data_IF_119228377416
#
_entry.id   IF_119228377416
#
_cell.length_a   1.000
_cell.length_b   1.000
_cell.length_c   1.000
_cell.angle_alpha   90.00
_cell.angle_beta   90.00
_cell.angle_gamma   90.00
#
_symmetry.space_group_name_H-M   'P 1'
#
loop_
_entity.id
_entity.type
_entity.pdbx_description
1 polymer ?
#
# COMPACT_ATOMS: atom_id res chain seq x y z
N UNK A 1 6.85 -18.05 18.18
CA UNK A 1 6.54 -17.08 19.33
C UNK A 1 5.18 -17.56 19.62
N UNK A 2 4.38 -17.25 21.01
CA UNK A 2 2.88 -17.68 21.56
C UNK A 2 2.57 -16.37 20.48
N UNK A 3 2.77 -14.90 19.92
CA UNK A 3 2.42 -14.40 19.52
C UNK A 3 1.93 -14.73 17.61
N UNK A 4 3.15 -15.37 17.27
CA UNK A 4 2.97 -16.32 15.98
C UNK A 4 1.54 -17.52 15.93
N UNK A 5 1.53 -18.41 17.18
CA UNK A 5 0.67 -18.74 16.99
C UNK A 5 -0.37 -18.52 16.82
N UNK A 6 -0.87 -17.34 17.96
CA UNK A 6 -2.14 -16.47 18.20
C UNK A 6 -2.38 -15.91 16.72
N UNK A 7 -1.17 -15.67 16.17
CA UNK A 7 -1.56 -14.79 14.48
C UNK A 7 -2.43 -15.79 13.49
N UNK A 8 -1.55 -17.16 13.76
CA UNK A 8 -1.94 -18.30 12.64
C UNK A 8 -3.03 -18.83 13.16
N UNK A 9 -3.72 -18.85 14.53
CA UNK A 9 -5.08 -19.57 15.13
C UNK A 9 -5.87 -18.31 14.52
N UNK A 10 -5.63 -17.11 14.82
CA UNK A 10 -6.97 -16.17 13.96
C UNK A 10 -7.22 -16.32 12.42
N UNK A 11 -6.09 -16.34 11.55
CA UNK A 11 -5.70 -16.88 10.25
C UNK A 11 -6.64 -18.34 9.62
N UNK A 12 -6.51 -18.98 10.73
CA UNK A 12 -7.04 -20.20 10.46
C UNK A 12 -8.90 -20.20 10.87
N UNK A 13 -8.96 -19.36 11.78
CA UNK A 13 -10.57 -19.38 12.06
C UNK A 13 -10.90 -18.53 10.82
N UNK A 14 -10.93 -17.63 10.41
CA UNK A 14 -10.99 -16.72 9.00
C UNK A 14 -11.17 -17.24 7.45
N UNK A 15 -9.63 -18.17 7.71
CA UNK A 15 -9.68 -18.72 5.99
C UNK A 15 -10.82 -19.93 5.96
N UNK A 16 -10.28 -20.65 7.16
CA UNK A 16 -10.97 -22.46 7.35
C UNK A 16 -9.86 -23.09 6.74
N UNK A 17 -8.71 -22.18 6.57
CA UNK A 17 -7.56 -22.72 6.04
C UNK A 17 -5.90 -22.98 6.46
N UNK A 18 -5.75 -23.93 7.18
CA UNK A 18 -4.32 -23.94 8.83
C UNK A 18 -3.38 -24.55 7.43
N UNK A 19 -2.31 -22.97 7.63
CA UNK A 19 -1.21 -23.09 7.02
C UNK A 19 -0.65 -24.52 5.96
N UNK A 20 -0.50 -24.49 4.72
CA UNK A 20 -0.20 -25.38 3.77
C UNK A 20 1.06 -24.90 3.15
N UNK A 21 1.70 -24.63 1.99
CA UNK A 21 3.08 -24.43 1.33
C UNK A 21 2.93 -23.09 0.36
N UNK A 22 1.40 -22.40 1.11
CA UNK A 22 0.82 -21.59 0.32
C UNK A 22 1.64 -20.03 0.44
N UNK A 23 1.99 -18.90 -0.05
CA UNK A 23 2.67 -18.06 0.28
C UNK A 23 1.30 -17.16 1.18
N UNK A 24 1.66 -16.54 2.15
CA UNK A 24 0.42 -15.70 3.05
C UNK A 24 0.79 -14.24 2.69
N UNK A 25 -0.33 -13.32 2.70
CA UNK A 25 -0.20 -12.33 1.71
C UNK A 25 -1.20 -11.68 2.88
N UNK A 26 -0.78 -10.24 3.54
CA UNK A 26 -1.00 -9.46 4.59
C UNK A 26 -1.63 -7.95 4.07
N UNK A 27 -2.30 -7.94 3.80
CA UNK A 27 -2.99 -6.46 2.98
C UNK A 27 -3.21 -5.33 3.70
N UNK A 28 -3.06 -4.54 5.01
CA UNK A 28 -3.47 -3.41 5.38
C UNK A 28 -2.79 -2.30 4.98
N UNK A 29 -3.24 -1.04 4.59
CA UNK A 29 -2.15 0.23 4.51
C UNK A 29 -1.37 0.42 5.37
N UNK A 30 -1.92 0.45 6.42
CA UNK A 30 -1.65 0.75 7.71
C UNK A 30 -0.76 -0.43 8.56
N UNK A 31 -0.32 -1.36 7.89
CA UNK A 31 0.85 -2.30 8.34
C UNK A 31 2.45 -1.53 8.21
N UNK A 32 2.70 -0.65 7.09
CA UNK A 32 3.49 0.37 7.41
C UNK A 32 3.46 1.22 8.74
N UNK A 33 2.63 1.26 9.46
CA UNK A 33 3.08 1.65 11.01
C UNK A 33 3.48 0.43 12.23
N UNK A 34 2.79 -0.51 11.55
CA UNK A 34 3.26 -1.96 12.17
C UNK A 34 4.51 -3.12 11.70
N UNK A 35 4.98 -1.97 10.89
CA UNK A 35 6.56 -3.13 10.27
C UNK A 35 7.57 -3.74 11.42
N UNK A 36 7.81 -2.71 12.21
CA UNK A 36 8.53 -3.26 13.81
C UNK A 36 8.16 -4.41 14.16
N UNK A 37 6.53 -4.41 15.04
CA UNK A 37 6.24 -5.70 15.11
C UNK A 37 5.56 -6.47 14.46
N UNK A 38 5.55 -6.24 13.12
CA UNK A 38 5.67 -7.19 12.10
C UNK A 38 7.28 -8.08 12.28
N UNK A 39 7.94 -7.34 11.50
CA UNK A 39 9.29 -8.44 11.88
C UNK A 39 9.64 -8.89 13.56
N UNK A 40 9.62 -8.03 14.30
CA UNK A 40 9.70 -9.06 15.39
C UNK A 40 9.19 -10.57 15.76
N UNK A 41 7.60 -10.64 15.14
CA UNK A 41 7.13 -12.03 14.63
C UNK A 41 7.34 -12.25 13.69
N UNK A 42 7.36 -12.09 12.77
CA UNK A 42 8.10 -12.84 11.44
C UNK A 42 9.27 -12.26 10.85
N UNK A 43 10.57 -12.44 11.41
CA UNK A 43 11.78 -11.95 11.13
C UNK A 43 12.33 -12.20 9.72
N UNK A 44 11.38 -13.61 9.04
CA UNK A 44 11.79 -13.78 7.30
C UNK A 44 10.88 -13.12 6.60
N UNK A 45 9.44 -11.96 7.04
CA UNK A 45 8.50 -11.79 6.18
C UNK A 45 9.12 -10.83 5.11
N UNK A 46 8.93 -10.55 4.06
CA UNK A 46 9.01 -9.64 3.09
C UNK A 46 8.10 -8.68 3.39
N UNK A 47 8.69 -7.08 2.73
CA UNK A 47 7.71 -6.47 2.80
C UNK A 47 7.33 -5.71 1.78
N UNK A 48 6.54 -5.44 1.01
CA UNK A 48 6.14 -4.50 -0.16
C UNK A 48 5.56 -3.10 -0.15
N UNK A 49 6.10 -2.09 -0.03
CA UNK A 49 6.33 -0.99 0.13
C UNK A 49 5.48 -0.05 -1.35
N UNK A 50 3.96 0.32 -0.99
CA UNK A 50 3.25 0.71 -2.43
C UNK A 50 3.35 1.86 -2.08
N UNK A 51 4.36 2.76 -2.99
CA UNK A 51 4.65 4.20 -2.84
C UNK A 51 3.63 4.91 -4.61
N UNK A 52 3.28 5.85 -4.37
CA UNK A 52 2.08 7.10 -5.09
C UNK A 52 2.76 8.37 -4.73
N UNK A 53 2.46 9.48 -6.03
CA UNK A 53 2.78 10.48 -5.76
C UNK A 53 1.86 10.94 -4.07
N UNK A 54 2.79 11.59 -2.86
CA UNK A 54 2.27 11.56 -1.39
C UNK A 54 0.59 12.44 -1.93
N UNK A 55 0.61 13.87 -2.49
CA UNK A 55 -0.83 14.64 -3.05
C UNK A 55 -1.70 13.45 -3.22
N UNK A 56 -1.75 12.58 -4.31
CA UNK A 56 -2.52 12.15 -4.76
C UNK A 56 -3.11 11.09 -3.76
N UNK A 57 -2.21 10.35 -2.69
CA UNK A 57 -2.64 9.43 -1.33
C UNK A 57 -3.41 10.45 -0.49
N UNK A 58 -3.17 11.69 0.03
CA UNK A 58 -4.05 12.00 0.83
C UNK A 58 -4.97 12.61 0.14
N UNK A 59 -5.06 13.17 -1.43
CA UNK A 59 -6.40 13.50 -1.59
C UNK A 59 -7.53 12.16 -2.12
N UNK A 60 -6.87 10.74 -2.26
CA UNK A 60 -7.83 9.79 -2.60
C UNK A 60 -8.02 9.52 -1.23
N UNK A 61 -7.32 9.30 -0.59
CA UNK A 61 -7.61 8.77 1.01
C UNK A 61 -9.16 10.03 1.62
N UNK A 62 -9.04 11.59 1.33
CA UNK A 62 -9.54 12.11 1.34
C UNK A 62 -11.43 12.55 0.89
N UNK A 63 -11.31 11.68 -0.29
CA UNK A 63 -12.02 11.68 -1.39
C UNK A 63 -13.21 9.73 -1.24
N UNK A 64 -12.54 9.35 -0.09
CA UNK A 64 -13.21 8.12 0.14
C UNK A 64 -14.00 7.74 1.00
N UNK A 65 -14.94 7.39 0.99
CA UNK A 65 -15.81 6.91 1.68
C UNK A 65 -15.35 6.10 3.09
N UNK A 66 -15.11 6.58 3.82
CA UNK A 66 -14.39 5.03 4.97
C UNK A 66 -15.36 4.97 6.11
N UNK A 67 -15.32 3.63 6.70
CA UNK A 67 -16.06 3.37 7.60
C UNK A 67 -15.38 3.99 8.65
N UNK A 68 -15.58 5.03 9.87
CA UNK A 68 -14.90 5.74 10.92
C UNK A 68 -14.22 4.75 11.55
N UNK A 69 -13.30 4.90 11.73
CA UNK A 69 -12.19 4.72 13.04
C UNK A 69 -11.20 5.55 12.95
N UNK A 70 -10.32 5.79 14.42
CA UNK A 70 -9.37 6.64 14.88
C UNK A 70 -8.51 6.99 14.14
N UNK A 71 -7.96 5.99 12.81
CA UNK A 71 -7.29 6.20 11.89
C UNK A 71 -7.99 7.03 10.93
N UNK A 72 -8.89 6.12 10.36
CA UNK A 72 -9.97 7.12 9.14
C UNK A 72 -10.14 8.34 9.69
N UNK A 73 -10.58 8.97 10.74
CA UNK A 73 -10.72 10.34 11.31
C UNK A 73 -9.58 11.59 11.00
N UNK A 74 -8.74 10.90 10.67
CA UNK A 74 -7.45 11.80 9.80
C UNK A 74 -7.82 12.35 8.39
N UNK A 75 -8.96 11.17 7.84
CA UNK A 75 -9.05 11.82 6.66
C UNK A 75 -10.07 12.83 5.99
N UNK A 76 -10.81 13.54 7.35
CA UNK A 76 -11.91 14.74 6.92
C UNK A 76 -11.25 15.97 6.71
N UNK A 77 -10.12 16.11 6.71
CA UNK A 77 -9.16 17.00 5.89
C UNK A 77 -7.42 16.74 5.58
N UNK A 78 -7.18 17.38 4.21
CA UNK A 78 -6.14 16.78 3.36
C UNK A 78 -4.37 17.14 4.22
N UNK A 79 -4.96 18.33 4.87
CA UNK A 79 -3.85 18.39 5.73
C UNK A 79 -3.84 16.76 6.92
N UNK A 80 -4.67 17.30 7.54
CA UNK A 80 -4.49 15.92 8.53
C UNK A 80 -3.99 14.25 7.72
N UNK A 81 -4.84 14.31 6.65
CA UNK A 81 -4.11 13.11 5.81
C UNK A 81 -2.53 13.18 5.46
N UNK A 82 -2.33 14.25 5.03
CA UNK A 82 -0.74 14.87 4.98
C UNK A 82 0.18 14.47 6.06
N UNK A 83 -0.31 15.16 7.37
CA UNK A 83 0.31 14.58 8.60
C UNK A 83 0.47 13.23 8.98
N UNK A 84 -0.85 12.69 8.67
CA UNK A 84 -0.63 10.85 9.33
C UNK A 84 0.21 10.47 8.18
N UNK A 85 0.32 10.77 6.68
CA UNK A 85 0.98 10.37 5.62
C UNK A 85 2.76 10.53 6.20
N UNK A 86 2.68 11.80 6.36
CA UNK A 86 4.33 12.18 6.99
C UNK A 86 4.89 11.55 8.25
N UNK A 87 4.05 11.55 9.17
CA UNK A 87 4.44 10.44 10.27
C UNK A 87 4.47 9.05 9.99
N UNK A 88 3.47 8.54 8.78
CA UNK A 88 3.44 6.99 9.19
C UNK A 88 4.83 7.08 8.23
N UNK A 89 5.77 7.66 7.48
CA UNK A 89 6.36 7.75 6.73
C UNK A 89 7.59 7.82 6.93
N UNK A 90 7.56 8.66 8.01
CA UNK A 90 8.80 8.81 8.98
C UNK A 90 9.25 7.47 9.84
N UNK A 91 8.27 7.10 10.52
CA UNK A 91 8.42 5.63 11.27
C UNK A 91 8.96 4.49 10.33
N UNK A 92 7.83 4.29 9.07
CA UNK A 92 8.60 3.23 8.26
C UNK A 92 10.04 3.74 7.75
N UNK A 93 10.53 4.65 7.58
CA UNK A 93 12.04 4.85 7.24
C UNK A 93 12.98 4.85 8.79
N UNK A 94 12.05 4.91 9.82
CA UNK A 94 13.06 4.37 10.71
C UNK A 94 13.33 2.98 10.89
N UNK A 95 11.83 2.40 11.06
CA UNK A 95 12.34 0.95 11.17
C UNK A 95 12.92 0.54 9.98
N UNK A 96 13.47 1.10 8.55
CA UNK A 96 14.22 0.04 7.70
C UNK A 96 15.52 1.09 8.03
N UNK A 97 15.30 1.61 8.47
CA UNK A 97 17.15 2.49 8.98
C UNK A 97 17.65 1.22 10.42
N UNK A 98 16.81 1.29 11.15
CA UNK A 98 17.66 0.03 12.29
C UNK A 98 16.88 -1.06 12.29
N UNK A 99 15.94 -1.71 11.43
CA UNK A 99 15.87 -3.31 11.41
C UNK A 99 16.42 -3.80 10.14
N UNK A 100 16.63 -5.00 9.72
CA UNK A 100 17.54 -5.65 8.61
C UNK A 100 16.30 -6.12 8.03
N UNK A 101 15.14 -5.17 7.35
CA UNK A 101 13.67 -5.03 6.92
C UNK A 101 14.28 -5.90 5.53
N UNK A 102 13.64 -6.79 5.04
CA UNK A 102 13.45 -7.26 3.68
C UNK A 102 12.35 -6.72 2.71
N UNK A 103 12.71 -5.45 1.99
CA UNK A 103 11.46 -4.50 1.46
C UNK A 103 11.84 -4.60 -0.41
N UNK A 104 10.91 -4.26 -0.53
CA UNK A 104 10.88 -3.98 -2.03
C UNK A 104 9.73 -3.10 -2.53
N UNK A 105 10.08 -1.97 -3.10
CA UNK A 105 9.01 -0.79 -3.67
C UNK A 105 8.90 -0.84 -4.89
N UNK A 106 7.27 -0.55 -4.83
CA UNK A 106 6.57 -0.48 -6.20
C UNK A 106 6.49 0.79 -6.50
N UNK A 107 6.39 1.50 -7.46
CA UNK A 107 5.59 2.72 -7.59
C UNK A 107 4.26 2.38 -8.90
N UNK A 108 3.59 3.10 -8.35
CA UNK A 108 2.03 2.89 -9.26
C UNK A 108 2.14 3.65 -10.13
N UNK A 109 2.80 4.96 -10.57
CA UNK A 109 3.15 5.43 -11.42
C UNK A 109 3.74 4.18 -12.79
N UNK A 110 5.13 3.97 -11.67
CA UNK A 110 5.65 2.70 -12.98
C UNK A 110 4.70 1.34 -13.06
N UNK A 111 3.94 1.21 -12.06
CA UNK A 111 3.38 -0.26 -12.50
C UNK A 111 2.08 -0.04 -13.91
N UNK A 112 1.52 1.25 -13.28
CA UNK A 112 0.51 1.59 -14.52
C UNK A 112 0.89 1.89 -15.89
N UNK A 113 2.31 2.29 -15.89
CA UNK A 113 3.24 2.80 -17.29
C UNK A 113 4.00 1.36 -17.88
N UNK A 114 4.57 0.30 -17.16
CA UNK A 114 4.97 -0.77 -17.39
C UNK A 114 4.94 -1.94 -16.25
N UNK A 115 3.49 -2.23 -16.33
CA UNK A 115 3.01 -2.91 -14.91
C UNK A 115 4.23 -4.78 -15.60
N UNK A 116 4.32 -5.09 -16.96
CA UNK A 116 5.16 -6.30 -16.40
C UNK A 116 6.91 -6.23 -15.97
N UNK A 117 7.64 -5.56 -16.32
CA UNK A 117 8.90 -5.27 -15.60
C UNK A 117 8.48 -4.95 -14.18
N UNK A 118 7.37 -4.26 -14.14
CA UNK A 118 7.59 -4.15 -12.20
C UNK A 118 7.06 -5.04 -11.75
N UNK A 119 6.09 -5.92 -12.16
CA UNK A 119 5.55 -7.03 -11.64
C UNK A 119 6.20 -8.07 -11.59
N UNK A 120 7.61 -8.24 -12.35
CA UNK A 120 8.39 -9.37 -12.62
C UNK A 120 9.36 -8.97 -11.86
N UNK A 121 10.24 -7.68 -11.41
CA UNK A 121 10.75 -7.25 -10.49
C UNK A 121 10.15 -7.87 -8.59
N UNK A 122 8.89 -7.52 -8.92
CA UNK A 122 8.29 -7.88 -7.06
C UNK A 122 8.17 -9.44 -7.30
N UNK A 123 8.09 -10.32 -8.35
CA UNK A 123 7.61 -11.86 -8.47
C UNK A 123 8.97 -12.21 -7.88
N UNK A 124 10.09 -11.64 -8.41
CA UNK A 124 11.77 -12.24 -8.37
C UNK A 124 12.05 -12.09 -6.96
N UNK A 125 11.74 -10.78 -6.35
CA UNK A 125 11.91 -10.48 -5.04
C UNK A 125 11.09 -11.46 -4.23
N UNK A 126 10.21 -11.69 -4.47
CA UNK A 126 9.49 -12.64 -3.42
C UNK A 126 9.75 -13.49 -3.50
N UNK A 127 10.52 -14.17 -4.54
CA UNK A 127 10.59 -16.20 -5.05
C UNK A 127 9.93 -16.67 -5.81
N UNK A 128 8.67 -15.57 -6.63
CA UNK A 128 7.66 -16.56 -7.25
C UNK A 128 7.93 -16.18 -8.20
N UNK A 129 7.49 -17.70 -8.96
CA UNK A 129 7.54 -17.53 -10.53
C UNK A 129 6.58 -17.06 -11.40
N UNK A 130 7.12 -16.47 -12.36
CA UNK A 130 5.87 -15.85 -13.49
C UNK A 130 5.01 -16.67 -14.17
N UNK A 131 3.83 -16.14 -14.07
CA UNK A 131 2.40 -16.68 -14.76
C UNK A 131 1.52 -15.71 -15.33
N UNK A 132 1.51 -15.88 -16.29
CA UNK A 132 0.24 -15.28 -17.28
C UNK A 132 -0.83 -14.67 -16.35
N UNK A 133 -1.08 -15.66 -15.68
CA UNK A 133 -2.60 -15.01 -14.95
C UNK A 133 -2.40 -13.82 -14.28
N UNK A 134 -0.87 -13.46 -13.72
CA UNK A 134 -0.80 -11.68 -13.32
C UNK A 134 -0.88 -10.91 -14.30
N UNK A 135 -0.97 -11.37 -15.23
CA UNK A 135 -1.64 -9.87 -15.99
C UNK A 135 -3.31 -9.85 -16.70
N UNK A 136 -4.05 -11.03 -16.03
CA UNK A 136 -5.14 -10.45 -15.95
C UNK A 136 -5.85 -10.41 -15.05
N UNK A 137 -5.50 -9.86 -14.03
CA UNK A 137 -6.05 -9.06 -13.07
C UNK A 137 -7.75 -8.84 -12.88
N UNK A 138 -8.05 -7.99 -14.16
CA UNK A 138 -9.53 -8.37 -13.83
C UNK A 138 -10.03 -8.76 -13.97
N UNK A 139 -10.03 -10.27 -14.45
CA UNK A 139 -10.98 -11.26 -14.40
C UNK A 139 -11.01 -12.14 -12.80
N UNK A 140 -9.44 -11.75 -12.38
CA UNK A 140 -9.18 -12.54 -10.57
C UNK A 140 -10.26 -11.66 -9.76
N UNK A 141 -10.05 -10.19 -9.82
CA UNK A 141 -11.11 -9.16 -9.54
C UNK A 141 -12.50 -9.56 -9.69
N UNK A 142 -13.21 -9.94 -10.37
CA UNK A 142 -14.72 -10.54 -10.24
C UNK A 142 -15.04 -11.45 -9.57
N UNK A 143 -14.66 -11.98 -8.78
CA UNK A 143 -14.97 -12.32 -7.77
C UNK A 143 -15.04 -12.10 -6.86
N UNK A 144 -16.10 -11.93 -5.97
CA UNK A 144 -17.05 -10.82 -4.81
C UNK A 144 -16.60 -11.33 -3.90
N UNK A 145 -16.11 -12.66 -3.46
CA UNK A 145 -15.69 -13.59 -2.22
C UNK A 145 -14.44 -12.79 -1.81
N UNK A 146 -13.46 -11.97 -3.00
CA UNK A 146 -12.43 -11.67 -2.53
C UNK A 146 -11.67 -10.35 -1.88
N UNK A 147 -12.88 -9.02 -2.40
CA UNK A 147 -12.46 -7.85 -2.52
C UNK A 147 -13.72 -7.16 -1.26
N UNK A 148 -13.60 -7.39 -0.29
CA UNK A 148 -14.22 -5.95 0.56
C UNK A 148 -13.86 -5.23 0.89
N UNK A 149 -13.77 -4.08 -0.22
CA UNK A 149 -12.98 -2.72 -0.18
C UNK A 149 -13.69 -1.75 -0.46
N UNK A 150 -13.80 -0.61 -0.05
CA UNK A 150 -14.65 0.58 -0.95
C UNK A 150 -13.62 0.82 -2.23
N UNK A 151 -12.83 0.62 -2.30
CA UNK A 151 -12.21 0.55 -4.00
C UNK A 151 -12.46 -0.57 -4.97
N UNK A 152 -13.71 -1.73 -4.58
CA UNK A 152 -13.87 -2.68 -5.31
C UNK A 152 -13.81 -2.36 -6.82
N UNK A 153 -14.79 -1.63 -7.37
CA UNK A 153 -15.28 -1.46 -8.83
C UNK A 153 -13.92 -0.73 -9.18
N UNK A 154 -12.82 -0.17 -8.57
CA UNK A 154 -11.52 0.27 -9.22
C UNK A 154 -10.64 -0.69 -9.67
N UNK A 155 -10.85 -1.80 -8.82
CA UNK A 155 -9.84 -3.14 -8.50
C UNK A 155 -10.32 -3.85 -10.26
N UNK A 156 -11.64 -3.76 -10.09
CA UNK A 156 -12.14 -4.94 -11.19
C UNK A 156 -11.70 -4.03 -12.84
N UNK A 157 -11.80 -2.96 -12.46
CA UNK A 157 -11.42 -2.21 -13.94
C UNK A 157 -9.81 -2.53 -14.96
N UNK A 158 -9.61 -2.77 -15.80
CA UNK A 158 -8.47 -2.88 -16.29
C UNK A 158 -7.49 -1.73 -15.97
N UNK A 159 -6.12 -1.67 -15.47
CA UNK A 159 -5.05 -1.15 -15.23
C UNK A 159 -5.85 0.20 -16.25
N UNK A 160 -5.64 1.27 -15.61
CA UNK A 160 -5.88 2.65 -16.19
C UNK A 160 -5.07 3.67 -15.44
N UNK A 161 -5.09 4.63 -16.20
CA UNK A 161 -3.41 6.17 -15.86
C UNK A 161 -4.77 7.10 -15.03
N UNK A 162 -5.85 7.03 -15.23
CA UNK A 162 -6.44 8.09 -14.83
C UNK A 162 -6.69 8.94 -13.20
N UNK A 163 -5.85 7.84 -12.63
CA UNK A 163 -5.88 8.21 -10.75
C UNK A 163 -4.29 8.59 -10.87
N UNK A 164 -3.79 8.54 -11.91
CA UNK A 164 -1.52 9.26 -11.93
C UNK A 164 -1.98 10.66 -11.83
N UNK A 165 -1.28 11.26 -11.34
CA UNK A 165 -1.03 12.78 -11.10
C UNK A 165 -2.37 13.54 -10.88
N UNK A 166 -3.62 13.28 -9.98
CA UNK A 166 -4.79 14.22 -10.16
C UNK A 166 -4.76 15.03 -9.26
N UNK A 167 -3.59 15.36 -8.31
CA UNK A 167 -3.26 16.31 -7.83
C UNK A 167 -3.19 17.70 -7.90
N UNK A 168 -2.27 18.15 -9.13
CA UNK A 168 -2.57 19.27 -10.09
C UNK A 168 -3.89 20.22 -10.12
N UNK A 169 -4.78 19.31 -10.50
CA UNK A 169 -5.95 19.77 -10.97
C UNK A 169 -6.63 20.47 -9.73
N UNK A 170 -6.16 20.08 -8.32
CA UNK A 170 -6.59 20.63 -6.91
C UNK A 170 -5.76 21.59 -6.51
N UNK A 171 -4.52 22.13 -6.80
CA UNK A 171 -3.55 22.50 -6.40
C UNK A 171 -3.47 23.73 -5.12
N UNK A 172 -4.84 24.30 -5.64
CA UNK A 172 -5.01 25.76 -4.42
C UNK A 172 -5.46 24.86 -3.25
N UNK A 173 -6.34 24.11 -3.51
CA UNK A 173 -7.37 22.91 -1.97
C UNK A 173 -6.01 22.28 -1.19
N UNK A 174 -4.35 21.68 -1.85
CA UNK A 174 -3.65 20.84 -1.17
C UNK A 174 -2.35 21.81 -1.23
N UNK A 175 -2.45 23.33 -0.89
CA UNK A 175 -1.53 23.78 -0.92
C UNK A 175 -0.90 23.98 0.48
N UNK A 176 -1.63 23.38 1.75
CA UNK A 176 -1.44 23.20 2.91
C UNK A 176 -1.09 21.95 2.94
N UNK A 177 -1.17 20.72 2.47
CA UNK A 177 -0.73 19.51 2.31
C UNK A 177 0.77 19.24 1.58
N UNK A 178 0.97 20.09 0.50
CA UNK A 178 1.82 20.34 -0.11
C UNK A 178 3.32 21.12 0.63
N UNK A 179 3.42 21.65 1.15
CA UNK A 179 4.07 22.15 2.60
C UNK A 179 4.37 21.44 3.48
N UNK A 180 3.57 20.34 3.92
CA UNK A 180 3.72 19.05 4.65
C UNK A 180 4.78 18.42 4.16
N UNK A 181 3.96 17.68 2.57
CA UNK A 181 4.37 16.65 1.90
C UNK A 181 6.23 16.51 1.63
N UNK A 182 6.23 18.25 1.49
CA UNK A 182 7.46 18.61 0.47
C UNK A 182 8.86 17.81 0.72
N UNK A 183 8.72 17.49 1.79
CA UNK A 183 10.02 16.45 2.14
C UNK A 183 9.96 15.09 1.92
N UNK A 184 8.83 14.27 1.50
CA UNK A 184 8.56 13.40 1.02
C UNK A 184 8.77 13.36 -0.28
N UNK A 185 7.86 14.38 -0.91
CA UNK A 185 7.78 14.42 -2.39
C UNK A 185 9.33 14.37 -2.92
N UNK A 186 10.04 15.40 -2.54
CA UNK A 186 11.81 15.40 -2.48
C UNK A 186 12.44 13.57 -2.70
N UNK A 187 12.04 13.63 -1.57
CA UNK A 187 12.71 12.18 -1.42
C UNK A 187 12.54 11.17 -2.14
N UNK A 188 11.08 11.17 -2.31
CA UNK A 188 10.66 10.03 -3.24
C UNK A 188 10.97 10.25 -4.78
N UNK A 189 11.89 11.56 -5.20
CA UNK A 189 11.52 11.37 -6.06
C UNK A 189 10.55 11.96 -7.33
N UNK A 190 9.32 12.36 -6.91
CA UNK A 190 8.08 12.81 -7.41
C UNK A 190 8.89 14.38 -7.27
N UNK A 191 8.44 14.87 -8.75
CA UNK A 191 8.65 16.69 -8.56
C UNK A 191 7.72 17.06 -8.70
N UNK A 192 7.67 18.39 -8.74
CA UNK A 192 6.70 19.03 -8.46
C UNK A 192 5.74 19.66 -9.94
N UNK A 193 4.88 18.07 -10.41
CA UNK A 193 3.97 18.43 -11.46
C UNK A 193 4.76 17.40 -12.28
N UNK A 194 5.27 17.02 -12.61
CA UNK A 194 6.09 15.88 -13.91
C UNK A 194 5.49 14.48 -13.89
#
# INVERSE_FOLDING_TARGET
THLRQIYFAALDRETGEAGGEKILVDKLPLNLVQAGPIHRIFPDAKFVLSLRHPCDVCLSCFMQDFAITSAMANFFSVEDAATLYARAMDLWRHYASVLPLEYHEVRYEDLVSETEPVVRALLEFLGVDWHDAVMDHSSQARRPELINTPSYHQVAEPIYQRSRLRWPNYGDQLAGALEILASDIDRFGYSDGS
#
